data_IF_895169423662
#
_entry.id   IF_895169423662
#
_cell.length_a   1.000
_cell.length_b   1.000
_cell.length_c   1.000
_cell.angle_alpha   90.00
_cell.angle_beta   90.00
_cell.angle_gamma   90.00
#
_symmetry.space_group_name_H-M   'P 1'
#
loop_
_entity.id
_entity.type
_entity.pdbx_description
1 polymer ?
#
# COMPACT_ATOMS: atom_id res chain seq x y z
N UNK A 1 64.60 2.02 -32.92
CA UNK A 1 63.10 1.59 -32.21
C UNK A 1 63.16 2.01 -30.89
N UNK A 2 62.43 3.10 -30.77
CA UNK A 2 61.19 3.22 -30.17
C UNK A 2 61.16 2.81 -28.28
N UNK A 3 62.01 3.66 -27.67
CA UNK A 3 60.82 4.09 -26.77
C UNK A 3 59.84 3.10 -25.99
N UNK A 4 60.09 2.89 -24.80
CA UNK A 4 58.75 3.02 -23.58
C UNK A 4 59.31 3.77 -22.41
N UNK A 5 58.79 4.72 -21.93
CA UNK A 5 59.11 5.27 -21.24
C UNK A 5 58.81 4.89 -19.06
N UNK A 6 59.59 5.72 -18.34
CA UNK A 6 59.69 5.20 -16.53
C UNK A 6 58.05 5.30 -16.92
N UNK A 7 57.34 4.92 -15.88
CA UNK A 7 55.86 5.27 -15.41
C UNK A 7 56.17 5.05 -13.98
N UNK A 8 56.12 6.35 -13.69
CA UNK A 8 55.79 6.86 -12.09
C UNK A 8 54.91 6.23 -11.34
N UNK A 9 55.07 5.05 -10.10
CA UNK A 9 54.30 4.57 -8.98
C UNK A 9 53.79 5.99 -8.80
N UNK A 10 52.56 6.17 -8.41
CA UNK A 10 51.62 7.20 -7.50
C UNK A 10 51.74 7.33 -6.10
N UNK A 11 52.15 8.11 -5.41
CA UNK A 11 52.52 8.09 -4.28
C UNK A 11 51.19 8.45 -3.80
N UNK A 12 49.96 7.64 -3.63
CA UNK A 12 47.90 7.46 -2.89
C UNK A 12 47.94 7.02 -1.56
N UNK A 13 49.00 6.62 -1.15
CA UNK A 13 48.94 6.18 0.48
C UNK A 13 50.44 6.65 1.81
N UNK A 14 50.33 7.87 1.62
CA UNK A 14 51.01 8.10 3.04
C UNK A 14 50.11 7.89 3.97
N UNK A 15 49.36 7.19 4.81
CA UNK A 15 49.22 7.51 6.17
C UNK A 15 50.13 7.91 7.06
N UNK A 16 49.51 9.26 7.33
CA UNK A 16 50.41 9.87 8.82
C UNK A 16 49.71 9.53 10.05
N UNK A 17 50.44 8.64 10.56
CA UNK A 17 50.18 7.70 12.29
C UNK A 17 50.40 9.10 12.92
N UNK A 18 49.79 10.61 12.64
CA UNK A 18 50.77 11.37 14.00
C UNK A 18 49.43 10.40 15.10
N UNK A 19 50.04 10.18 16.44
CA UNK A 19 49.06 9.90 17.31
C UNK A 19 49.12 11.38 18.19
N UNK A 20 47.78 11.98 17.68
CA UNK A 20 47.07 13.42 18.31
C UNK A 20 46.49 12.66 19.18
N UNK A 21 47.09 13.29 20.35
CA UNK A 21 46.45 12.84 21.78
C UNK A 21 45.79 13.89 22.18
N UNK A 22 44.76 14.45 20.52
CA UNK A 22 43.75 15.09 21.33
C UNK A 22 42.66 14.87 22.40
N UNK A 23 42.74 14.83 23.84
CA UNK A 23 42.19 14.58 24.75
C UNK A 23 40.87 15.91 24.56
N UNK A 24 39.68 14.76 23.70
CA UNK A 24 38.39 15.23 23.99
C UNK A 24 37.86 15.11 25.28
N UNK A 25 37.13 16.03 25.47
CA UNK A 25 36.62 16.52 27.45
C UNK A 25 35.61 15.29 26.82
N UNK A 26 35.69 14.14 27.81
CA UNK A 26 35.08 13.00 28.16
C UNK A 26 33.40 13.56 28.52
N UNK A 27 32.56 13.54 27.32
CA UNK A 27 30.99 13.96 27.39
C UNK A 27 30.52 13.50 28.47
N UNK A 28 29.86 14.23 29.58
CA UNK A 28 28.92 13.80 30.35
C UNK A 28 27.90 12.87 29.77
N UNK A 29 27.36 11.76 30.91
CA UNK A 29 26.31 11.02 30.12
C UNK A 29 25.07 11.90 30.19
N UNK A 30 24.65 12.92 30.54
CA UNK A 30 24.00 13.40 30.15
C UNK A 30 23.89 14.41 28.90
N UNK A 31 25.09 14.85 28.53
CA UNK A 31 25.58 15.02 27.32
C UNK A 31 25.16 14.75 26.01
N UNK A 32 25.25 13.25 26.55
CA UNK A 32 25.54 12.22 25.62
C UNK A 32 24.09 11.69 25.27
N UNK A 33 23.13 11.33 26.27
CA UNK A 33 21.66 11.43 25.98
C UNK A 33 21.05 12.74 25.50
N UNK A 34 21.22 14.21 25.79
CA UNK A 34 20.79 15.49 25.41
C UNK A 34 21.06 15.18 23.74
N UNK A 35 22.27 14.64 23.35
CA UNK A 35 22.70 14.68 21.83
C UNK A 35 22.17 13.59 21.20
N UNK A 36 21.98 12.51 21.98
CA UNK A 36 20.52 11.07 21.13
C UNK A 36 19.42 12.17 20.93
N UNK A 37 18.89 12.73 21.82
CA UNK A 37 17.76 13.19 21.88
C UNK A 37 17.30 14.38 20.50
N UNK A 38 18.13 15.31 20.59
CA UNK A 38 18.79 15.52 19.85
C UNK A 38 18.55 14.99 18.25
N UNK A 39 19.40 13.67 17.67
CA UNK A 39 19.47 13.46 16.95
C UNK A 39 18.11 12.54 16.53
N UNK A 40 17.25 12.27 17.59
CA UNK A 40 16.00 11.56 17.92
C UNK A 40 15.07 12.79 16.96
N UNK A 41 14.82 13.80 17.60
CA UNK A 41 14.06 14.68 17.31
C UNK A 41 14.67 15.14 16.06
N UNK A 42 15.53 15.22 15.37
CA UNK A 42 16.07 15.64 13.64
C UNK A 42 15.56 14.70 12.98
N UNK A 43 15.90 13.25 13.38
CA UNK A 43 15.30 12.14 12.21
C UNK A 43 14.03 11.78 12.39
N UNK A 44 13.14 12.54 13.44
CA UNK A 44 11.72 12.25 13.36
C UNK A 44 11.18 13.38 12.99
N UNK A 45 11.59 14.64 12.64
CA UNK A 45 11.32 15.67 11.63
C UNK A 45 11.72 15.26 10.34
N UNK A 46 12.75 14.93 10.09
CA UNK A 46 12.92 14.40 8.70
C UNK A 46 11.98 13.62 8.29
N UNK A 47 11.43 12.10 8.78
CA UNK A 47 10.61 11.17 8.72
C UNK A 47 9.49 12.18 8.44
N UNK A 48 8.91 12.81 9.39
CA UNK A 48 7.55 13.90 8.90
C UNK A 48 7.28 14.66 7.77
N UNK A 49 8.47 15.30 7.15
CA UNK A 49 8.56 15.94 6.02
C UNK A 49 8.42 14.54 4.56
N UNK A 50 9.23 13.53 4.85
CA UNK A 50 8.89 12.32 3.59
C UNK A 50 7.34 12.16 4.16
N UNK A 51 7.25 11.53 5.11
CA UNK A 51 5.34 11.39 5.02
C UNK A 51 4.36 12.56 4.44
N UNK A 52 4.58 13.72 4.55
CA UNK A 52 4.37 14.85 3.88
C UNK A 52 4.39 15.11 2.65
N UNK A 53 5.48 14.31 2.09
CA UNK A 53 5.67 14.01 0.71
C UNK A 53 5.11 13.03 0.13
N UNK A 54 4.94 12.20 0.83
CA UNK A 54 4.18 11.06 0.39
C UNK A 54 2.99 10.89 0.41
N UNK A 55 2.18 11.62 0.95
CA UNK A 55 0.66 12.23 1.21
C UNK A 55 0.66 13.07 0.17
N UNK A 56 1.55 13.98 -0.29
CA UNK A 56 0.89 14.84 -1.65
C UNK A 56 0.78 14.29 -2.82
N UNK A 57 2.09 13.27 -2.81
CA UNK A 57 2.40 12.07 -4.11
C UNK A 57 1.21 11.31 -4.56
N UNK A 58 0.51 10.52 -3.27
CA UNK A 58 -0.54 9.64 -2.56
C UNK A 58 -1.99 11.00 -3.74
N UNK A 59 -1.91 11.82 -3.06
CA UNK A 59 -3.09 12.65 -3.13
C UNK A 59 -3.09 13.32 -4.92
N UNK A 60 -1.59 13.74 -5.09
CA UNK A 60 -1.70 14.20 -6.72
C UNK A 60 -2.14 13.10 -7.53
N UNK A 61 -2.02 11.77 -7.14
CA UNK A 61 -2.34 11.08 -7.98
C UNK A 61 -3.14 10.42 -8.21
N UNK A 62 -4.36 10.39 -7.07
CA UNK A 62 -5.49 10.28 -6.52
C UNK A 62 -6.36 10.98 -7.55
N UNK A 63 -6.56 12.23 -7.34
CA UNK A 63 -6.54 13.43 -8.14
C UNK A 63 -6.61 13.02 -9.61
N UNK A 64 -5.60 12.65 -9.83
CA UNK A 64 -5.30 12.97 -11.32
C UNK A 64 -6.16 11.38 -11.82
N UNK A 65 -6.35 10.19 -11.34
CA UNK A 65 -6.94 9.24 -11.79
C UNK A 65 -8.68 9.49 -11.45
N UNK A 66 -8.78 10.35 -10.58
CA UNK A 66 -10.23 10.87 -10.42
C UNK A 66 -10.80 11.74 -11.32
N UNK A 67 -9.68 12.46 -12.23
CA UNK A 67 -10.00 13.36 -13.22
C UNK A 67 -9.93 12.34 -14.65
N UNK A 68 -9.00 11.78 -15.04
CA UNK A 68 -9.13 10.53 -15.83
C UNK A 68 -10.37 10.12 -15.93
N UNK A 69 -10.94 9.55 -14.91
CA UNK A 69 -12.59 8.96 -14.37
C UNK A 69 -13.62 9.75 -15.22
N UNK A 70 -13.25 10.73 -14.48
CA UNK A 70 -14.22 11.62 -15.07
C UNK A 70 -14.38 12.10 -16.61
N UNK A 71 -13.01 12.23 -16.78
CA UNK A 71 -13.15 12.45 -18.70
C UNK A 71 -13.92 11.58 -19.36
N UNK A 72 -13.19 10.20 -18.92
CA UNK A 72 -13.90 9.04 -19.14
C UNK A 72 -15.25 8.68 -19.41
N UNK A 73 -15.86 9.51 -18.34
CA UNK A 73 -17.38 9.71 -18.09
C UNK A 73 -18.01 10.37 -19.03
N UNK A 74 -17.59 11.54 -18.97
CA UNK A 74 -18.10 12.62 -19.90
C UNK A 74 -18.07 12.27 -21.47
N UNK A 75 -16.65 11.40 -21.12
CA UNK A 75 -16.84 10.81 -23.31
C UNK A 75 -17.52 9.87 -23.49
N UNK A 76 -18.38 8.76 -22.29
CA UNK A 76 -18.79 7.78 -22.29
C UNK A 76 -20.32 7.62 -21.54
N UNK A 77 -21.08 8.75 -21.79
CA UNK A 77 -22.41 8.94 -20.98
C UNK A 77 -23.14 7.66 -20.53
N UNK A 78 -23.17 6.94 -22.10
CA UNK A 78 -24.45 5.90 -22.08
C UNK A 78 -23.82 4.79 -20.85
N UNK A 79 -22.65 4.50 -21.80
CA UNK A 79 -21.82 3.63 -21.06
C UNK A 79 -22.11 3.72 -19.37
N UNK A 80 -21.29 4.85 -18.81
CA UNK A 80 -21.33 5.34 -17.47
C UNK A 80 -22.91 5.14 -16.32
N UNK A 81 -23.95 5.05 -17.13
CA UNK A 81 -25.22 4.62 -17.08
C UNK A 81 -25.19 3.31 -16.70
N UNK A 82 -25.09 2.91 -17.42
CA UNK A 82 -25.13 1.07 -17.94
C UNK A 82 -24.60 0.24 -17.29
N UNK A 83 -23.41 0.83 -16.62
CA UNK A 83 -22.35 0.19 -15.78
C UNK A 83 -22.87 0.86 -13.91
N UNK A 84 -23.95 1.63 -13.77
CA UNK A 84 -24.30 2.05 -12.58
C UNK A 84 -25.68 1.44 -12.47
N UNK A 85 -26.08 1.37 -13.54
CA UNK A 85 -27.57 0.36 -13.29
C UNK A 85 -27.30 -1.33 -13.34
N UNK A 86 -25.87 -1.71 -13.38
CA UNK A 86 -25.34 -3.21 -13.54
C UNK A 86 -25.28 -3.25 -11.91
N UNK A 87 -24.65 -2.20 -11.33
CA UNK A 87 -23.94 -2.17 -10.18
C UNK A 87 -25.24 -2.09 -9.55
N UNK A 88 -26.07 -1.49 -9.59
CA UNK A 88 -27.24 -1.69 -8.50
C UNK A 88 -27.62 -3.08 -8.73
N UNK A 89 -28.16 -3.86 -9.75
CA UNK A 89 -28.48 -4.81 -10.01
C UNK A 89 -27.49 -6.08 -9.35
N UNK A 90 -26.09 -5.95 -9.59
CA UNK A 90 -25.46 -7.09 -9.18
C UNK A 90 -25.19 -6.71 -7.34
N UNK A 91 -25.75 -5.75 -6.98
CA UNK A 91 -25.10 -5.14 -5.08
C UNK A 91 -26.78 -5.85 -4.42
N UNK A 92 -27.92 -5.91 -5.24
CA UNK A 92 -29.31 -6.84 -5.26
C UNK A 92 -28.66 -8.08 -4.63
N UNK A 93 -28.27 -8.79 -6.19
CA UNK A 93 -27.52 -10.30 -6.17
C UNK A 93 -26.80 -10.58 -5.10
N UNK A 94 -26.01 -9.74 -5.16
CA UNK A 94 -25.09 -10.14 -3.88
C UNK A 94 -25.56 -10.27 -2.20
N UNK A 95 -26.60 -8.66 -2.37
CA UNK A 95 -27.27 -9.10 -0.64
C UNK A 95 -27.97 -10.10 -0.51
N UNK A 96 -28.90 -10.85 -1.38
CA UNK A 96 -29.32 -11.83 -1.40
C UNK A 96 -28.15 -13.38 -1.85
N UNK A 97 -27.34 -13.10 -2.03
CA UNK A 97 -26.31 -14.22 -1.84
C UNK A 97 -25.62 -14.42 -0.98
N UNK A 98 -25.43 -13.29 -0.10
CA UNK A 98 -24.95 -13.19 1.57
C UNK A 98 -26.20 -13.58 2.55
N UNK A 99 -26.97 -13.51 2.23
CA UNK A 99 -28.48 -14.21 2.49
C UNK A 99 -28.39 -15.46 2.90
N UNK A 100 -28.26 -15.43 1.58
CA UNK A 100 -28.62 -17.57 1.07
C UNK A 100 -26.95 -18.22 2.02
N UNK A 101 -26.21 -17.80 1.97
CA UNK A 101 -25.02 -18.02 2.27
C UNK A 101 -24.85 -17.58 4.09
N UNK A 102 -25.31 -16.86 4.45
CA UNK A 102 -25.57 -16.86 6.23
C UNK A 102 -26.52 -17.87 6.38
N UNK A 103 -27.64 -18.06 5.79
CA UNK A 103 -29.16 -19.06 5.77
C UNK A 103 -27.86 -20.27 6.43
N UNK A 104 -26.89 -20.97 5.22
CA UNK A 104 -26.32 -22.01 5.01
C UNK A 104 -25.98 -22.65 6.52
N UNK A 105 -24.74 -21.54 6.46
CA UNK A 105 -23.98 -21.54 8.26
C UNK A 105 -24.74 -21.93 8.90
N UNK A 106 -25.97 -21.09 9.73
CA UNK A 106 -26.47 -21.53 10.21
C UNK A 106 -27.32 -22.37 10.58
N UNK A 107 -27.30 -23.10 9.14
CA UNK A 107 -28.15 -24.45 8.91
C UNK A 107 -27.11 -26.09 9.14
N UNK A 108 -25.77 -25.54 9.12
CA UNK A 108 -24.90 -26.03 9.40
C UNK A 108 -23.58 -25.77 10.12
N UNK A 109 -24.05 -25.38 11.30
CA UNK A 109 -23.12 -24.61 12.35
C UNK A 109 -22.31 -25.85 12.97
N UNK A 110 -22.93 -26.67 13.15
CA UNK A 110 -22.08 -27.93 13.87
C UNK A 110 -21.15 -28.69 13.15
N UNK A 111 -21.18 -28.81 12.28
CA UNK A 111 -20.68 -29.84 10.73
C UNK A 111 -19.64 -28.76 10.24
N UNK A 112 -19.47 -27.46 10.47
CA UNK A 112 -18.36 -26.93 9.79
C UNK A 112 -17.47 -26.27 11.01
N UNK A 113 -17.49 -26.45 12.07
CA UNK A 113 -17.17 -25.94 13.25
C UNK A 113 -16.36 -27.52 13.66
N UNK A 114 -17.34 -29.01 13.38
CA UNK A 114 -16.12 -30.21 14.05
C UNK A 114 -15.29 -30.23 12.23
N UNK A 115 -16.15 -30.36 11.42
CA UNK A 115 -15.22 -31.04 10.54
C UNK A 115 -14.57 -29.35 9.23
N UNK A 116 -13.36 -30.67 9.30
CA UNK A 116 -12.29 -29.53 8.16
C UNK A 116 -12.76 -29.57 6.61
N UNK A 117 -12.79 -30.80 6.61
CA UNK A 117 -13.97 -31.00 5.31
C UNK A 117 -15.07 -30.63 4.76
N UNK A 118 -16.27 -30.10 5.75
CA UNK A 118 -17.70 -29.49 5.16
C UNK A 118 -16.92 -27.87 5.22
N UNK A 119 -16.08 -27.49 6.16
CA UNK A 119 -15.55 -26.27 5.83
C UNK A 119 -15.27 -25.53 4.59
N UNK A 120 -14.30 -26.82 4.06
CA UNK A 120 -13.69 -26.49 2.66
C UNK A 120 -14.29 -27.05 1.32
N UNK A 121 -15.50 -27.39 1.58
CA UNK A 121 -16.69 -27.63 0.70
C UNK A 121 -17.27 -26.63 0.37
N UNK A 122 -17.63 -26.00 1.83
CA UNK A 122 -18.39 -24.58 1.42
C UNK A 122 -17.46 -23.84 1.07
N UNK A 123 -16.22 -23.19 1.47
CA UNK A 123 -15.45 -22.21 0.96
C UNK A 123 -14.84 -22.60 -0.45
N UNK A 124 -14.93 -23.98 -0.66
CA UNK A 124 -14.73 -24.22 -2.50
C UNK A 124 -16.22 -23.72 -3.39
N UNK A 125 -17.24 -24.07 -2.77
CA UNK A 125 -19.18 -23.92 -3.08
C UNK A 125 -19.05 -22.40 -3.09
N UNK A 126 -18.73 -21.43 -2.27
CA UNK A 126 -19.19 -19.96 -1.79
C UNK A 126 -18.44 -18.96 -2.09
N UNK A 127 -16.60 -19.18 -2.10
CA UNK A 127 -15.66 -18.16 -1.98
C UNK A 127 -14.89 -18.02 -3.20
N UNK A 128 -15.01 -18.48 -4.44
CA UNK A 128 -14.18 -18.04 -5.48
C UNK A 128 -15.90 -17.27 -6.22
N UNK A 129 -17.53 -17.83 -6.06
CA UNK A 129 -18.33 -16.68 -6.34
C UNK A 129 -18.48 -15.63 -5.69
N UNK A 130 -18.43 -15.07 -4.46
CA UNK A 130 -18.11 -14.54 -3.38
C UNK A 130 -16.89 -13.10 -4.18
N UNK A 131 -15.60 -13.72 -4.30
CA UNK A 131 -14.13 -12.95 -4.37
C UNK A 131 -14.49 -12.39 -6.00
N UNK A 132 -15.17 -12.85 -7.01
CA UNK A 132 -15.54 -12.63 -7.96
C UNK A 132 -16.76 -11.49 -7.84
N UNK A 133 -17.75 -11.80 -7.49
CA UNK A 133 -19.53 -11.68 -7.33
C UNK A 133 -18.22 -9.80 -7.09
N UNK A 134 -17.75 -9.71 -5.83
CA UNK A 134 -17.04 -8.13 -5.20
C UNK A 134 -16.51 -7.52 -6.12
N UNK A 135 -15.50 -8.36 -6.74
CA UNK A 135 -14.29 -7.44 -7.91
C UNK A 135 -15.17 -7.23 -9.28
N UNK A 136 -16.03 -7.89 -9.90
CA UNK A 136 -17.12 -7.22 -10.73
C UNK A 136 -17.62 -5.87 -10.55
N UNK A 137 -18.60 -6.05 -8.94
CA UNK A 137 -19.11 -5.27 -8.82
C UNK A 137 -18.43 -3.31 -8.30
N UNK A 138 -17.04 -4.15 -7.50
CA UNK A 138 -16.31 -2.96 -7.37
C UNK A 138 -16.02 -2.23 -8.89
N UNK A 139 -15.38 -2.55 -9.64
CA UNK A 139 -15.22 -1.88 -11.28
C UNK A 139 -16.09 -1.29 -12.03
N UNK A 140 -17.78 -1.62 -11.83
CA UNK A 140 -18.88 -1.45 -12.33
C UNK A 140 -19.99 -0.32 -11.63
N UNK A 141 -18.78 -0.02 -10.18
CA UNK A 141 -19.20 0.84 -9.08
C UNK A 141 -18.38 1.78 -9.86
N UNK A 142 -17.31 1.62 -9.74
CA UNK A 142 -15.97 2.88 -9.94
C UNK A 142 -16.20 3.48 -11.52
N UNK A 143 -16.79 2.59 -12.37
CA UNK A 143 -17.18 3.39 -14.04
C UNK A 143 -18.85 3.80 -13.57
N UNK A 144 -19.65 3.33 -12.88
CA UNK A 144 -20.75 4.23 -12.69
C UNK A 144 -20.78 5.33 -11.97
N UNK A 145 -20.16 5.23 -10.81
CA UNK A 145 -20.01 6.45 -9.87
C UNK A 145 -18.93 6.17 -8.57
N UNK A 146 -17.92 7.19 -8.89
CA UNK A 146 -16.89 7.03 -8.58
C UNK A 146 -16.84 6.67 -6.97
N UNK A 147 -17.77 6.83 -6.15
CA UNK A 147 -17.91 6.62 -4.85
C UNK A 147 -17.97 4.93 -4.54
N UNK A 148 -17.07 4.12 -3.96
CA UNK A 148 -16.96 3.09 -3.75
C UNK A 148 -18.49 2.90 -2.54
N UNK A 149 -19.29 1.84 -2.60
CA UNK A 149 -20.51 2.14 -1.51
C UNK A 149 -19.43 1.81 -0.23
N UNK A 150 -19.22 2.93 0.61
CA UNK A 150 -19.02 2.56 1.79
C UNK A 150 -20.14 1.81 2.41
N UNK A 151 -19.96 0.49 2.86
CA UNK A 151 -20.24 -0.80 3.65
C UNK A 151 -20.29 0.20 4.90
N UNK A 152 -21.02 0.23 5.80
CA UNK A 152 -21.44 0.95 6.94
C UNK A 152 -21.93 -0.09 7.60
#
# INVERSE_FOLDING_TARGET
MSSYEHEPLSPVFRIDVTAESDSEPRKSKDQVVVDLLRHLVAGQQQQNQLLERLIQQNNAMNEQRANELQQWKEANPRLARSCRAAAETLSRVQTQFLDNLTEEICDSEEGLEESEFMLNEFVDRFGPRLAHLNGVLQVLAQLGNGEPAQVS
#
